data_IF_575325339091
#
_entry.id   IF_575325339091
#
_cell.length_a   1.000
_cell.length_b   1.000
_cell.length_c   1.000
_cell.angle_alpha   90.00
_cell.angle_beta   90.00
_cell.angle_gamma   90.00
#
_symmetry.space_group_name_H-M   'P 1'
#
loop_
_entity.id
_entity.type
_entity.pdbx_description
1 polymer ?
#
# COMPACT_ATOMS: atom_id res chain seq x y z
N UNK A 1 -11.04 -19.98 -17.78
CA UNK A 1 -10.93 -20.20 -16.12
C UNK A 1 -9.79 -19.09 -15.98
N UNK A 2 -8.96 -18.96 -16.45
CA UNK A 2 -7.86 -18.04 -15.92
C UNK A 2 -8.70 -16.29 -15.87
N UNK A 3 -9.11 -16.07 -17.02
CA UNK A 3 -9.74 -14.76 -17.24
C UNK A 3 -10.84 -14.35 -16.38
N UNK A 4 -12.03 -15.02 -15.83
CA UNK A 4 -12.89 -15.20 -14.86
C UNK A 4 -12.21 -14.65 -12.95
N UNK A 5 -11.01 -15.32 -12.78
CA UNK A 5 -10.44 -15.08 -12.09
C UNK A 5 -9.83 -13.74 -11.81
N UNK A 6 -8.94 -13.63 -13.04
CA UNK A 6 -7.78 -12.12 -13.20
C UNK A 6 -9.17 -10.95 -13.72
N UNK A 7 -10.25 -10.83 -13.95
CA UNK A 7 -10.91 -10.44 -14.36
C UNK A 7 -11.48 -9.51 -13.16
N UNK A 8 -12.14 -10.45 -12.06
CA UNK A 8 -12.34 -10.39 -10.49
C UNK A 8 -11.10 -9.57 -10.05
N UNK A 9 -10.24 -9.85 -10.15
CA UNK A 9 -8.94 -9.50 -9.57
C UNK A 9 -8.57 -7.99 -9.32
N UNK A 10 -9.07 -8.10 -11.15
CA UNK A 10 -8.96 -6.35 -11.34
C UNK A 10 -9.76 -5.19 -10.89
N UNK A 11 -11.19 -6.19 -10.82
CA UNK A 11 -12.17 -4.93 -10.27
C UNK A 11 -11.81 -5.19 -9.23
N UNK A 12 -11.76 -5.94 -8.44
CA UNK A 12 -11.69 -5.63 -6.48
C UNK A 12 -9.80 -4.81 -6.24
N UNK A 13 -8.81 -5.10 -6.70
CA UNK A 13 -8.10 -4.03 -6.85
C UNK A 13 -9.19 -2.53 -7.24
N UNK A 14 -8.83 -2.29 -8.04
CA UNK A 14 -9.76 -1.25 -8.16
C UNK A 14 -10.84 -0.19 -7.33
N UNK A 15 -11.70 -1.19 -6.94
CA UNK A 15 -12.10 -0.98 -5.97
C UNK A 15 -11.66 -1.06 -4.57
N UNK A 16 -10.94 -1.45 -4.18
CA UNK A 16 -9.78 -1.50 -2.72
C UNK A 16 -8.97 0.14 -2.51
N UNK A 17 -8.73 0.42 -4.01
CA UNK A 17 -7.96 1.16 -4.37
C UNK A 17 -8.78 2.67 -4.25
N UNK A 18 -10.04 2.61 -4.67
CA UNK A 18 -10.75 4.04 -4.20
C UNK A 18 -11.50 4.17 -2.86
N UNK A 19 -11.20 2.82 -2.20
CA UNK A 19 -11.76 2.76 -0.77
C UNK A 19 -10.42 3.64 -0.26
N UNK A 20 -9.29 2.66 -0.07
CA UNK A 20 -7.78 3.36 0.31
C UNK A 20 -7.78 4.79 -0.19
N UNK A 21 -7.84 5.16 -1.42
CA UNK A 21 -8.10 7.12 -1.43
C UNK A 21 -9.04 7.52 -0.89
N UNK A 22 -10.15 6.93 -0.65
CA UNK A 22 -10.70 7.45 -0.05
C UNK A 22 -10.31 7.54 1.68
N UNK A 23 -9.95 6.46 2.58
CA UNK A 23 -9.29 6.54 3.68
C UNK A 23 -8.13 7.66 3.44
N UNK A 24 -7.34 7.73 2.64
CA UNK A 24 -6.37 8.71 2.87
C UNK A 24 -6.97 10.36 3.04
N UNK A 25 -8.22 10.81 1.72
CA UNK A 25 -8.95 11.93 2.25
C UNK A 25 -9.47 12.00 3.48
N UNK A 26 -9.96 11.23 3.71
CA UNK A 26 -10.52 11.01 5.46
C UNK A 26 -9.69 11.16 6.28
N UNK A 27 -8.08 10.76 6.20
CA UNK A 27 -6.96 10.97 7.14
C UNK A 27 -6.55 12.57 7.04
N UNK A 28 -6.59 13.51 5.84
CA UNK A 28 -6.08 14.58 5.98
C UNK A 28 -6.98 15.41 6.62
N UNK A 29 -8.52 15.21 6.88
CA UNK A 29 -9.00 15.84 7.87
C UNK A 29 -8.60 15.72 9.06
N UNK A 30 -8.54 14.67 9.38
CA UNK A 30 -7.72 14.04 10.94
C UNK A 30 -6.63 14.67 11.63
N UNK A 31 -5.55 14.97 10.55
CA UNK A 31 -3.64 15.32 10.85
C UNK A 31 -4.24 17.13 12.08
N UNK A 32 -5.09 17.62 11.96
CA UNK A 32 -4.88 18.59 12.94
C UNK A 32 -4.86 18.21 14.08
N UNK A 33 -5.95 16.80 14.03
CA UNK A 33 -5.88 16.47 15.88
C UNK A 33 -5.52 15.19 16.01
N UNK A 34 -4.29 14.78 15.16
CA UNK A 34 -3.37 13.90 15.62
C UNK A 34 -2.39 14.22 16.53
N UNK A 35 -1.55 13.22 17.49
CA UNK A 35 -0.46 13.95 17.81
C UNK A 35 0.75 13.61 17.78
N UNK A 36 0.89 13.46 16.40
CA UNK A 36 1.85 13.17 15.45
C UNK A 36 1.65 14.02 13.85
N UNK A 37 1.43 15.13 13.51
CA UNK A 37 0.33 15.61 12.37
C UNK A 37 1.60 15.66 10.81
N UNK A 38 2.99 14.69 11.52
CA UNK A 38 3.66 14.45 10.17
C UNK A 38 3.51 13.14 9.76
N UNK A 39 3.54 12.30 11.11
CA UNK A 39 3.14 10.63 10.32
C UNK A 39 1.63 10.89 9.80
N UNK A 40 0.75 11.23 10.29
CA UNK A 40 -0.57 11.79 9.84
C UNK A 40 -0.67 11.93 8.36
N UNK A 41 0.56 13.30 8.20
CA UNK A 41 0.29 13.89 6.48
C UNK A 41 1.20 12.82 6.17
N UNK A 42 2.38 12.02 6.21
CA UNK A 42 2.34 10.59 5.80
C UNK A 42 1.35 9.74 5.55
N UNK A 43 0.47 9.77 6.12
CA UNK A 43 -0.85 8.68 6.04
C UNK A 43 -1.98 9.06 5.26
N UNK A 44 -1.55 10.28 5.08
CA UNK A 44 -2.76 10.82 3.98
C UNK A 44 -1.58 10.47 2.49
N UNK A 45 -1.00 11.05 2.37
CA UNK A 45 -0.18 10.45 1.23
C UNK A 45 0.19 9.18 0.77
N UNK A 46 0.61 8.71 1.95
CA UNK A 46 0.36 6.98 1.42
C UNK A 46 -1.09 6.53 1.26
N UNK A 47 -2.25 6.89 2.22
CA UNK A 47 -3.69 6.36 1.20
C UNK A 47 -4.04 6.91 0.14
N UNK A 48 -3.84 8.56 -0.35
CA UNK A 48 -4.07 8.25 -1.65
C UNK A 48 -3.19 8.06 -2.68
N UNK A 49 -1.68 8.19 -2.34
CA UNK A 49 -1.00 7.41 -3.57
C UNK A 49 -1.00 5.48 -3.71
N UNK A 50 -0.92 4.88 -2.81
CA UNK A 50 -1.60 3.52 -2.45
C UNK A 50 -3.04 3.46 -3.13
N UNK A 51 -3.92 3.84 -2.78
CA UNK A 51 -4.91 4.19 -3.56
C UNK A 51 -4.80 3.97 -4.63
N UNK A 52 -4.16 5.24 -5.66
CA UNK A 52 -3.95 5.01 -6.94
C UNK A 52 -3.27 4.28 -7.79
N UNK A 53 -2.30 3.24 -6.74
CA UNK A 53 -1.76 2.53 -7.32
C UNK A 53 -1.98 1.12 -7.43
N UNK A 54 -3.07 0.97 -6.91
CA UNK A 54 -4.25 -0.57 -6.62
C UNK A 54 -4.85 0.16 -7.16
N UNK A 55 -5.60 0.92 -7.77
CA UNK A 55 -6.32 1.60 -9.07
C UNK A 55 -5.68 1.49 -10.35
N UNK A 56 -4.30 1.53 -10.55
CA UNK A 56 -3.43 1.56 -11.72
C UNK A 56 -3.54 -0.44 -11.76
N UNK A 57 -3.09 -0.78 -10.64
CA UNK A 57 -3.09 -2.04 -10.88
C UNK A 57 -3.95 -3.24 -11.58
N UNK A 58 -5.37 -2.51 -11.00
CA UNK A 58 -6.53 -2.99 -11.54
C UNK A 58 -6.39 -2.49 -13.06
N UNK A 59 -6.41 -1.64 -13.32
CA UNK A 59 -6.22 -1.65 -14.84
C UNK A 59 -5.45 -2.26 -15.71
N UNK A 60 -4.04 -2.50 -15.27
CA UNK A 60 -3.00 -3.02 -15.87
C UNK A 60 -3.35 -4.82 -15.61
N UNK A 61 -4.17 -5.42 -15.02
CA UNK A 61 -4.20 -6.77 -14.01
C UNK A 61 -4.61 -7.66 -15.39
N UNK A 62 -5.46 -7.49 -16.62
CA UNK A 62 -5.81 -7.93 -17.41
C UNK A 62 -4.77 -8.15 -18.34
N UNK A 63 -3.39 -7.22 -18.28
CA UNK A 63 -2.34 -7.43 -19.58
C UNK A 63 -1.55 -8.59 -18.47
N UNK A 64 -1.40 -8.93 -17.51
CA UNK A 64 -0.60 -9.99 -16.81
C UNK A 64 -0.81 -11.10 -17.62
N UNK A 65 0.61 -11.64 -18.12
CA UNK A 65 0.22 -13.09 -18.48
C UNK A 65 0.86 -14.32 -17.29
N UNK A 66 -0.13 -14.40 -15.95
CA UNK A 66 0.82 -14.76 -15.01
C UNK A 66 -0.14 -16.67 -15.04
N UNK A 67 0.29 -17.51 -14.00
CA UNK A 67 0.08 -18.18 -13.24
C UNK A 67 -1.36 -17.92 -12.37
N UNK A 68 -2.44 -18.52 -12.17
CA UNK A 68 -3.72 -18.53 -11.41
C UNK A 68 -2.86 -17.91 -9.82
N UNK A 69 -1.84 -18.92 -9.50
CA UNK A 69 -0.80 -18.59 -8.49
C UNK A 69 -0.60 -17.04 -8.18
N UNK A 70 0.61 -16.71 -9.08
CA UNK A 70 1.05 -15.54 -8.77
C UNK A 70 0.00 -14.77 -9.29
N UNK A 71 -1.30 -14.70 -9.76
CA UNK A 71 -2.04 -13.53 -9.26
C UNK A 71 -2.78 -13.39 -8.30
N UNK A 72 -3.12 -14.65 -7.52
CA UNK A 72 -3.47 -14.39 -6.27
C UNK A 72 -2.62 -13.64 -5.59
N UNK A 73 -1.70 -14.26 -5.32
CA UNK A 73 -0.26 -13.83 -4.47
C UNK A 73 0.11 -12.16 -5.05
N UNK A 74 0.11 -11.73 -5.61
CA UNK A 74 -0.23 -10.70 -6.40
C UNK A 74 -1.04 -9.58 -5.99
N UNK A 75 -1.98 -9.84 -6.15
CA UNK A 75 -3.45 -9.36 -5.53
C UNK A 75 -2.99 -9.53 -3.95
N UNK A 76 -3.18 -10.14 -2.86
CA UNK A 76 -2.98 -10.49 -1.69
C UNK A 76 -1.85 -9.45 -1.26
N UNK A 77 -0.75 -9.50 -1.81
CA UNK A 77 0.56 -8.56 -1.12
C UNK A 77 -0.05 -7.57 -1.81
N UNK A 78 -0.31 -7.18 -2.90
CA UNK A 78 -0.96 -5.77 -3.61
C UNK A 78 -1.53 -4.87 -2.21
N UNK A 79 -2.38 -5.57 -1.63
CA UNK A 79 -3.84 -5.24 -0.43
C UNK A 79 -2.85 -5.46 0.71
N UNK A 80 -2.38 -6.41 1.07
CA UNK A 80 -1.43 -6.21 2.44
C UNK A 80 0.09 -5.22 2.41
N UNK A 81 0.34 -4.61 1.13
CA UNK A 81 1.43 -4.02 1.28
C UNK A 81 0.69 -2.45 1.67
N UNK A 82 -0.28 -2.40 1.02
CA UNK A 82 -1.02 -0.94 0.41
C UNK A 82 -1.66 -0.23 2.14
N UNK A 83 -2.42 -1.75 2.54
CA UNK A 83 -3.09 -1.01 3.54
C UNK A 83 -2.38 -0.90 4.97
N UNK A 84 -1.74 -2.20 5.09
CA UNK A 84 -0.50 -1.22 5.96
C UNK A 84 0.10 -0.29 6.09
N UNK A 85 0.66 -0.38 4.90
CA UNK A 85 1.23 1.06 4.65
C UNK A 85 0.81 2.39 4.90
N UNK A 86 -0.81 2.30 5.07
CA UNK A 86 -1.39 3.38 5.44
C UNK A 86 -1.96 3.24 6.84
N UNK A 87 -2.19 2.38 7.31
CA UNK A 87 -2.89 1.64 9.00
C UNK A 87 -1.47 2.38 9.76
N UNK A 88 -0.33 1.50 9.61
CA UNK A 88 1.02 2.07 10.41
C UNK A 88 1.38 3.29 10.24
N UNK A 89 1.08 3.97 9.08
CA UNK A 89 1.10 5.73 9.24
C UNK A 89 0.17 6.08 9.86
N UNK A 90 -0.76 5.77 10.25
CA UNK A 90 -1.80 5.97 10.70
C UNK A 90 -1.98 6.09 12.12
N UNK A 91 -1.56 4.78 12.68
CA UNK A 91 -1.56 4.54 13.93
C UNK A 91 -0.17 5.76 14.65
N UNK A 92 0.81 5.89 13.86
CA UNK A 92 1.83 6.64 14.21
C UNK A 92 1.49 7.81 14.39
N UNK A 93 0.45 8.48 14.00
CA UNK A 93 0.15 9.73 13.96
C UNK A 93 -1.06 10.04 14.88
N UNK A 94 -1.69 9.24 14.89
CA UNK A 94 -2.90 9.03 16.21
C UNK A 94 -1.74 8.72 17.74
N UNK A 95 -0.61 7.98 17.51
CA UNK A 95 -0.45 7.46 18.97
C UNK A 95 1.35 8.71 19.18
N UNK A 96 1.52 9.60 17.99
CA UNK A 96 2.39 10.31 18.26
C UNK A 96 4.10 9.60 18.21
N UNK A 97 3.45 8.58 18.10
CA UNK A 97 4.83 6.83 17.51
C UNK A 97 5.84 7.64 15.89
N UNK A 98 6.43 6.96 15.89
CA UNK A 98 7.37 6.70 14.53
C UNK A 98 8.09 7.96 14.50
N UNK A 99 8.76 8.72 15.81
CA UNK A 99 10.02 9.87 15.57
C UNK A 99 11.45 9.13 15.76
N UNK A 100 11.19 7.57 16.54
CA UNK A 100 12.76 7.18 16.38
C UNK A 100 13.11 6.76 14.78
N UNK A 101 12.64 7.19 13.84
CA UNK A 101 12.74 6.99 12.61
C UNK A 101 13.85 7.85 11.90
N UNK A 102 13.48 9.15 12.72
CA UNK A 102 14.10 10.76 12.34
C UNK A 102 14.70 11.13 13.56
N UNK A 103 15.83 10.87 14.00
CA UNK A 103 17.29 11.59 15.23
C UNK A 103 17.12 12.98 15.19
N UNK A 104 16.81 13.32 14.26
CA UNK A 104 17.38 14.59 14.12
C UNK A 104 16.67 16.25 14.37
N UNK A 105 14.69 15.74 14.16
CA UNK A 105 13.47 16.72 14.56
C UNK A 105 12.65 15.89 15.27
N UNK A 106 12.99 14.98 16.32
CA UNK A 106 11.62 14.60 17.85
C UNK A 106 11.76 15.39 19.10
N UNK A 107 10.93 16.29 18.89
CA UNK A 107 10.31 17.44 19.77
C UNK A 107 10.16 16.23 20.91
N UNK A 108 10.55 15.21 21.34
CA UNK A 108 10.61 14.60 22.75
C UNK A 108 9.24 13.72 22.63
N UNK A 109 8.56 13.77 21.69
CA UNK A 109 7.55 12.88 21.51
C UNK A 109 7.82 11.25 21.05
N UNK A 110 7.75 10.36 21.84
CA UNK A 110 8.06 8.89 21.60
C UNK A 110 6.81 8.11 22.29
N UNK A 111 6.09 7.16 21.06
CA UNK A 111 5.46 6.10 21.51
C UNK A 111 5.44 4.92 22.97
N UNK A 112 4.78 4.51 22.99
CA UNK A 112 5.35 3.03 23.81
C UNK A 112 5.95 2.15 22.62
N UNK A 113 6.99 1.84 23.46
CA UNK A 113 8.01 0.68 22.82
C UNK A 113 7.67 -0.29 22.06
N UNK A 114 6.32 -0.81 22.67
CA UNK A 114 5.63 -1.81 21.29
C UNK A 114 4.68 -1.27 20.31
N UNK A 115 4.21 0.18 20.32
CA UNK A 115 3.80 0.66 19.11
C UNK A 115 4.64 0.98 18.08
N UNK A 116 6.07 1.66 18.64
CA UNK A 116 7.52 1.65 17.39
C UNK A 116 7.64 0.25 17.15
N UNK A 117 7.34 -0.54 17.81
CA UNK A 117 7.72 -2.29 17.40
C UNK A 117 6.92 -2.45 16.17
N UNK A 118 5.30 -2.71 16.65
CA UNK A 118 4.00 -2.36 15.76
C UNK A 118 4.61 -1.75 14.38
N UNK A 119 4.81 -0.20 14.56
CA UNK A 119 5.18 0.55 13.07
C UNK A 119 6.22 -0.26 12.30
N UNK A 120 7.29 -0.17 13.14
CA UNK A 120 8.55 -0.76 12.31
C UNK A 120 8.64 -1.95 12.12
N UNK A 121 8.19 -2.92 12.84
CA UNK A 121 7.58 -4.51 11.88
C UNK A 121 6.57 -3.99 11.07
N UNK A 122 5.84 -3.37 10.56
CA UNK A 122 4.71 -2.94 9.34
C UNK A 122 5.16 -2.79 8.39
N UNK A 123 6.17 -1.69 8.59
CA UNK A 123 6.72 -0.74 7.61
C UNK A 123 7.81 -1.73 6.81
N UNK A 124 8.79 -3.01 7.35
CA UNK A 124 9.44 -3.52 6.99
C UNK A 124 8.70 -4.69 6.30
N UNK A 125 7.64 -5.07 6.77
CA UNK A 125 7.09 -6.06 6.16
C UNK A 125 6.27 -5.80 4.78
N UNK A 126 5.60 -4.71 5.02
CA UNK A 126 5.06 -3.86 3.47
C UNK A 126 6.00 -3.68 2.60
N UNK A 127 7.00 -3.26 3.05
CA UNK A 127 8.22 -3.11 1.64
C UNK A 127 8.50 -4.24 0.96
N UNK A 128 8.92 -5.51 1.94
CA UNK A 128 8.78 -6.89 1.23
C UNK A 128 8.32 -7.07 0.17
N UNK A 129 6.89 -6.92 0.93
CA UNK A 129 5.42 -6.98 -0.03
C UNK A 129 5.41 -6.56 -0.88
N UNK A 130 5.99 -5.19 -1.30
CA UNK A 130 5.97 -4.73 -2.63
C UNK A 130 6.50 -4.81 -3.35
N UNK A 131 8.08 -4.88 -3.23
CA UNK A 131 8.97 -5.19 -3.69
C UNK A 131 8.83 -6.71 -4.53
N UNK A 132 7.99 -7.51 -3.47
CA UNK A 132 7.59 -8.86 -4.49
C UNK A 132 6.39 -8.58 -5.37
N UNK A 133 5.58 -7.83 -5.01
CA UNK A 133 4.44 -7.51 -6.11
C UNK A 133 5.14 -6.64 -7.21
N UNK A 134 5.93 -5.76 -7.04
CA UNK A 134 7.20 -5.50 -8.74
C UNK A 134 7.22 -6.55 -9.29
N UNK A 135 8.35 -7.37 -8.92
CA UNK A 135 8.60 -8.39 -9.35
C UNK A 135 7.60 -9.23 -9.77
N UNK A 136 6.82 -9.69 -9.33
CA UNK A 136 5.39 -10.22 -10.11
C UNK A 136 5.00 -9.73 -11.42
N UNK A 137 4.72 -8.24 -11.10
CA UNK A 137 4.26 -7.49 -12.09
C UNK A 137 4.97 -7.24 -13.38
N UNK A 138 6.65 -6.79 -12.84
CA UNK A 138 7.49 -7.38 -14.19
C UNK A 138 7.30 -8.42 -14.58
N UNK A 139 7.64 -9.53 -14.10
CA UNK A 139 7.34 -10.83 -14.40
C UNK A 139 5.98 -10.71 -16.03
N UNK A 140 5.54 -10.34 -15.38
CA UNK A 140 3.33 -10.69 -15.65
C UNK A 140 3.56 -10.05 -16.94
N UNK A 141 4.32 -8.74 -16.97
CA UNK A 141 4.38 -8.41 -18.32
C UNK A 141 5.19 -8.25 -19.25
N UNK A 142 5.99 -9.24 -19.28
CA UNK A 142 6.86 -9.78 -20.17
C UNK A 142 6.15 -10.37 -21.28
N UNK A 143 5.01 -10.23 -21.56
CA UNK A 143 4.30 -11.37 -22.57
C UNK A 143 5.03 -10.75 -23.97
N UNK A 144 4.68 -11.54 -25.00
CA UNK A 144 5.71 -10.99 -26.23
C UNK A 144 4.51 -9.26 -26.91
N UNK A 145 5.62 -8.42 -26.99
CA UNK A 145 5.00 -8.00 -28.08
C UNK A 145 4.86 -8.56 -29.44
N UNK A 146 3.30 -8.74 -29.83
CA UNK A 146 3.35 -9.56 -31.66
C UNK A 146 3.45 -8.66 -31.95
N UNK A 147 4.35 -8.85 -32.33
CA UNK A 147 5.04 -7.87 -34.16
C UNK A 147 3.43 -7.56 -34.61
N UNK A 148 3.31 -6.62 -35.17
CA UNK A 148 2.11 -5.78 -36.43
C UNK A 148 2.59 -6.58 -37.50
N UNK A 149 1.87 -7.47 -38.19
CA UNK A 149 2.20 -8.16 -39.58
C UNK A 149 1.05 -7.40 -40.51
#
# INVERSE_FOLDING_TARGET
>A
MSNDTQLLYSRKLTRYGVFLFLLGLITGFLIPAMQNPRMGLSSHLEGTLNGMLLILFGVIWTKLQLSNNLLKWGYLLSLFGTFTNWATTFLAGLWGAGSEMMPFAGSGQSGALWQEILIKSGLISLSLAMISVCGILLWGLRGKTSEEK
#
